data_IF_585969584958
#
_entry.id   IF_585969584958
#
_cell.length_a   1.000
_cell.length_b   1.000
_cell.length_c   1.000
_cell.angle_alpha   90.00
_cell.angle_beta   90.00
_cell.angle_gamma   90.00
#
_symmetry.space_group_name_H-M   'P 1'
#
loop_
_entity.id
_entity.type
_entity.pdbx_description
1 polymer ?
#
# COMPACT_ATOMS: atom_id res chain seq x y z
N UNK A 1 1.04 -22.25 -12.90
CA UNK A 1 1.06 -21.76 -11.61
C UNK A 1 0.98 -20.42 -11.48
N UNK A 2 0.08 -19.82 -10.77
CA UNK A 2 0.26 -18.43 -10.47
C UNK A 2 1.38 -18.42 -9.02
N UNK A 3 2.45 -17.38 -9.83
CA UNK A 3 3.20 -17.26 -8.88
C UNK A 3 2.58 -16.20 -7.92
N UNK A 4 2.25 -16.49 -6.74
CA UNK A 4 1.83 -15.75 -5.52
C UNK A 4 2.85 -15.80 -4.40
N UNK A 5 2.90 -14.61 -3.69
CA UNK A 5 3.82 -14.48 -2.62
C UNK A 5 3.11 -13.11 -1.26
N UNK A 6 2.75 -14.05 -0.41
CA UNK A 6 2.47 -13.11 1.08
C UNK A 6 3.48 -12.69 1.43
N UNK A 7 3.19 -11.30 2.05
CA UNK A 7 3.80 -10.54 2.82
C UNK A 7 3.46 -9.80 3.59
N UNK A 8 4.22 -9.43 4.47
CA UNK A 8 3.65 -9.02 5.82
C UNK A 8 4.91 -7.74 6.40
N UNK A 9 4.38 -6.48 6.03
CA UNK A 9 4.90 -5.38 6.39
C UNK A 9 5.13 -4.93 8.32
N UNK A 10 6.62 -5.00 9.02
CA UNK A 10 6.22 -4.70 10.32
C UNK A 10 7.37 -3.84 10.47
N UNK A 11 6.80 -2.59 11.08
CA UNK A 11 7.75 -1.36 11.34
C UNK A 11 7.49 -0.44 12.37
N UNK A 12 8.75 0.36 13.32
CA UNK A 12 7.84 1.41 14.29
C UNK A 12 7.12 2.37 13.84
N UNK A 13 6.85 3.38 14.38
CA UNK A 13 6.49 4.66 14.35
C UNK A 13 7.25 5.12 13.27
N UNK A 14 6.69 6.21 12.48
CA UNK A 14 7.23 7.53 11.30
C UNK A 14 8.76 6.07 10.52
N UNK A 15 8.90 5.06 10.75
CA UNK A 15 9.12 4.44 9.52
C UNK A 15 8.94 4.42 7.97
N UNK A 16 8.02 4.93 7.60
CA UNK A 16 7.45 5.11 5.64
C UNK A 16 6.71 3.65 5.74
N UNK A 17 6.13 3.12 6.45
CA UNK A 17 5.37 2.06 5.94
C UNK A 17 4.39 2.21 5.26
N UNK A 18 3.80 3.31 5.66
CA UNK A 18 2.57 4.11 4.59
C UNK A 18 3.18 4.41 3.03
N UNK A 19 4.33 4.84 2.96
CA UNK A 19 5.08 5.56 2.15
C UNK A 19 5.49 4.40 1.18
N UNK A 20 6.05 3.18 1.68
CA UNK A 20 6.93 1.92 0.95
C UNK A 20 5.25 1.11 0.68
N UNK A 21 4.10 1.31 1.07
CA UNK A 21 3.08 0.83 0.72
C UNK A 21 2.60 0.97 -0.75
N UNK A 22 1.84 2.61 -0.52
CA UNK A 22 1.90 3.73 -1.76
C UNK A 22 2.95 3.21 -2.85
N UNK A 23 4.51 3.30 -2.61
CA UNK A 23 5.25 2.86 -3.78
C UNK A 23 5.25 1.74 -4.76
N UNK A 24 4.87 0.83 -3.38
CA UNK A 24 4.28 -0.76 -3.84
C UNK A 24 2.77 -0.60 -4.77
N UNK A 25 1.85 0.03 -4.43
CA UNK A 25 0.84 0.46 -5.18
C UNK A 25 1.21 0.62 -6.47
N UNK A 26 1.70 2.01 -6.38
CA UNK A 26 2.08 2.65 -8.25
C UNK A 26 3.40 1.72 -8.40
N UNK A 27 4.08 0.78 -8.24
CA UNK A 27 4.78 0.09 -8.83
C UNK A 27 3.87 -1.27 -9.62
N UNK A 28 2.96 -1.28 -9.04
CA UNK A 28 2.07 -2.96 -9.41
C UNK A 28 0.77 -2.73 -10.12
N UNK A 29 0.94 -1.29 -10.89
CA UNK A 29 0.41 -0.63 -11.85
C UNK A 29 -1.02 -0.88 -11.64
N UNK A 30 -1.61 -0.81 -10.37
CA UNK A 30 -3.25 -0.65 -10.16
C UNK A 30 -3.74 0.23 -10.46
N UNK A 31 -2.91 1.87 -11.13
CA UNK A 31 -3.51 2.71 -11.64
C UNK A 31 -3.48 3.15 -13.05
N UNK A 32 -4.40 3.06 -13.54
CA UNK A 32 -4.28 3.62 -15.24
C UNK A 32 -3.85 5.57 -15.35
N UNK A 33 -2.76 5.60 -15.92
CA UNK A 33 -2.19 7.21 -16.14
C UNK A 33 -2.87 8.05 -15.95
N UNK A 34 -4.33 8.16 -15.73
CA UNK A 34 -5.46 8.62 -15.17
C UNK A 34 -6.45 9.20 -13.99
N UNK A 35 -6.06 8.27 -13.14
CA UNK A 35 -6.43 8.14 -11.55
C UNK A 35 -5.51 8.88 -10.91
N UNK A 36 -6.17 10.08 -10.67
CA UNK A 36 -5.77 11.23 -9.24
C UNK A 36 -5.68 10.06 -8.12
N UNK A 37 -5.07 9.70 -7.71
CA UNK A 37 -4.35 8.62 -6.17
C UNK A 37 -3.95 10.17 -5.33
N UNK A 38 -5.11 10.57 -4.61
CA UNK A 38 -4.90 11.11 -3.10
C UNK A 38 -3.58 10.86 -2.92
N UNK A 39 -2.76 11.20 -1.86
CA UNK A 39 -1.43 11.21 -1.15
C UNK A 39 -1.87 10.37 -0.05
N UNK A 40 -1.50 8.91 0.26
CA UNK A 40 -1.73 7.93 1.54
C UNK A 40 -2.95 7.54 1.51
N UNK A 41 -3.26 6.72 0.39
CA UNK A 41 -4.06 5.49 -0.23
C UNK A 41 -4.93 5.11 1.20
N UNK A 42 -4.05 4.28 2.21
CA UNK A 42 -4.64 3.65 3.14
C UNK A 42 -4.98 4.31 4.28
N UNK A 43 -5.02 5.50 4.49
CA UNK A 43 -5.25 6.01 5.51
C UNK A 43 -6.33 6.60 5.68
N UNK A 44 -7.53 5.97 5.73
CA UNK A 44 -9.14 6.47 5.72
C UNK A 44 -9.77 7.15 6.43
N UNK A 45 -9.35 6.91 8.09
CA UNK A 45 -10.01 7.30 8.79
C UNK A 45 -9.47 9.13 8.95
N UNK A 46 -9.70 10.07 9.23
CA UNK A 46 -9.22 11.15 10.14
C UNK A 46 -8.54 11.26 11.11
N UNK A 47 -8.71 10.55 11.83
CA UNK A 47 -7.69 10.72 13.12
C UNK A 47 -6.17 9.77 12.25
N UNK A 48 -5.92 8.93 11.40
CA UNK A 48 -5.01 8.36 10.63
C UNK A 48 -4.30 9.46 9.81
N UNK A 49 -5.28 10.57 9.24
CA UNK A 49 -4.96 11.36 8.27
C UNK A 49 -3.67 12.57 9.27
N UNK A 50 -4.72 13.08 10.02
CA UNK A 50 -4.66 14.03 11.33
C UNK A 50 -2.77 13.90 11.77
N UNK A 51 -3.19 12.21 12.24
CA UNK A 51 -1.23 11.90 12.96
C UNK A 51 -0.43 11.51 12.18
N UNK A 52 -1.06 10.98 10.86
CA UNK A 52 0.15 10.30 10.41
C UNK A 52 0.40 8.66 10.44
N UNK A 53 -0.61 8.14 11.02
CA UNK A 53 -0.25 7.19 11.62
C UNK A 53 -1.62 6.09 10.78
N UNK A 54 -1.01 4.73 10.55
CA UNK A 54 -1.73 3.38 10.13
C UNK A 54 -2.09 2.84 11.16
N UNK A 55 -3.41 3.02 11.54
CA UNK A 55 -4.37 2.32 12.84
C UNK A 55 -4.80 0.86 12.98
N UNK A 56 -5.62 0.69 11.11
CA UNK A 56 -6.25 -0.10 10.57
C UNK A 56 -5.24 -0.70 9.53
N UNK A 57 -4.39 -1.78 9.49
CA UNK A 57 -3.91 -2.75 8.40
C UNK A 57 -4.99 -3.16 7.23
N UNK A 58 -5.00 -2.30 5.96
CA UNK A 58 -6.05 -2.90 4.76
C UNK A 58 -4.79 -3.73 3.83
N UNK A 59 -5.65 -4.83 3.76
CA UNK A 59 -4.71 -6.17 3.19
C UNK A 59 -5.06 -5.73 1.07
N UNK A 60 -3.47 -5.36 0.65
CA UNK A 60 -3.54 -4.95 -0.18
C UNK A 60 -2.71 -5.85 -1.70
N UNK A 61 -3.14 -6.04 -2.66
CA UNK A 61 -2.72 -7.26 -3.88
C UNK A 61 -2.52 -6.44 -5.05
N UNK A 62 -1.24 -6.62 -4.98
CA UNK A 62 -0.49 -6.20 -6.25
C UNK A 62 0.09 -7.20 -7.35
N UNK A 63 -0.71 -6.84 -8.54
CA UNK A 63 0.63 -7.31 -9.54
C UNK A 63 2.15 -6.86 -10.17
N UNK A 64 2.91 -7.95 -9.65
CA UNK A 64 4.57 -6.96 -9.81
C UNK A 64 4.90 -8.14 -10.95
N UNK A 65 5.09 -7.43 -12.10
CA UNK A 65 5.52 -8.20 -12.92
C UNK A 65 4.70 -9.81 -13.47
N UNK A 66 4.80 -10.91 -13.32
CA UNK A 66 4.32 -11.96 -13.12
C UNK A 66 4.06 -12.98 -11.95
N UNK A 67 4.08 -11.86 -10.61
CA UNK A 67 3.82 -12.48 -9.49
C UNK A 67 2.76 -11.59 -8.76
N UNK A 68 1.44 -12.11 -8.39
CA UNK A 68 0.81 -11.57 -7.29
C UNK A 68 1.07 -11.45 -6.12
N UNK A 69 1.51 -10.05 -5.48
CA UNK A 69 1.95 -10.33 -4.09
C UNK A 69 0.50 -9.48 -3.24
N UNK A 70 0.27 -10.16 -2.48
CA UNK A 70 -0.73 -10.36 -1.33
C UNK A 70 0.13 -9.57 0.25
#
# INVERSE_FOLDING_TARGET
MQKIRNIAIIAHVDHGKTTLVDKMLLAGNLFRENQHTEDLILDSNDLERERGITILSKNVSIQYKDVKIN
#
